data_IF_761409468051
#
_entry.id   IF_761409468051
#
_cell.length_a   1.000
_cell.length_b   1.000
_cell.length_c   1.000
_cell.angle_alpha   90.00
_cell.angle_beta   90.00
_cell.angle_gamma   90.00
#
_symmetry.space_group_name_H-M   'P 1'
#
loop_
_entity.id
_entity.type
_entity.pdbx_description
1 polymer ?
#
# COMPACT_ATOMS: atom_id res chain seq x y z
N UNK A 1 -39.80 -8.41 5.09
CA UNK A 1 -39.17 -9.44 4.28
C UNK A 1 -37.41 -9.51 5.02
N UNK A 2 -37.24 -10.14 6.01
CA UNK A 2 -36.07 -9.93 7.08
C UNK A 2 -36.26 -11.86 7.38
N UNK A 3 -35.83 -13.25 6.02
CA UNK A 3 -35.76 -14.64 6.54
C UNK A 3 -34.55 -14.79 5.62
N UNK A 4 -33.80 -14.65 5.33
CA UNK A 4 -32.29 -15.32 4.16
C UNK A 4 -31.00 -14.88 5.20
N UNK A 5 -31.14 -14.36 6.98
CA UNK A 5 -29.97 -14.52 7.48
C UNK A 5 -29.81 -16.16 8.34
N UNK A 6 -29.11 -16.88 8.05
CA UNK A 6 -28.84 -18.17 8.72
C UNK A 6 -29.33 -19.33 7.65
N UNK A 7 -28.17 -19.67 7.10
CA UNK A 7 -28.02 -21.14 6.66
C UNK A 7 -26.46 -21.17 5.23
N UNK A 8 -25.16 -20.81 6.57
CA UNK A 8 -24.02 -21.07 5.89
C UNK A 8 -23.14 -21.61 7.16
N UNK A 9 -23.77 -22.33 7.78
CA UNK A 9 -22.57 -22.73 8.63
C UNK A 9 -22.60 -24.34 8.62
N UNK A 10 -21.84 -24.98 8.10
CA UNK A 10 -21.30 -26.60 8.17
C UNK A 10 -20.81 -26.88 7.30
N UNK A 11 -19.52 -26.67 7.26
CA UNK A 11 -18.09 -27.31 6.80
C UNK A 11 -16.83 -27.05 7.18
N UNK A 12 -16.74 -27.51 8.29
CA UNK A 12 -15.25 -27.12 9.08
C UNK A 12 -15.09 -28.79 9.05
N UNK A 13 -13.74 -29.19 8.07
CA UNK A 13 -12.94 -30.09 8.93
C UNK A 13 -11.78 -30.36 7.87
N UNK A 14 -10.51 -30.68 8.40
CA UNK A 14 -9.24 -31.36 7.89
C UNK A 14 -8.81 -30.81 6.93
N UNK A 15 -7.60 -29.83 6.77
CA UNK A 15 -6.44 -30.06 6.72
C UNK A 15 -5.60 -29.09 7.48
N UNK A 16 -4.94 -29.79 8.79
CA UNK A 16 -3.53 -30.22 9.10
C UNK A 16 -3.12 -28.78 9.67
N UNK A 17 -2.70 -29.01 11.19
CA UNK A 17 -2.05 -28.65 11.64
C UNK A 17 -0.45 -28.09 11.36
N UNK A 18 0.24 -27.64 11.22
CA UNK A 18 1.45 -27.27 11.14
C UNK A 18 1.76 -25.63 11.01
N UNK A 19 1.43 -24.97 11.87
CA UNK A 19 2.12 -23.38 12.31
C UNK A 19 2.36 -23.59 13.51
N UNK A 20 3.75 -23.33 13.49
CA UNK A 20 4.71 -22.81 15.35
C UNK A 20 4.27 -21.51 15.53
N UNK A 21 4.71 -21.06 16.61
CA UNK A 21 4.64 -19.35 16.74
C UNK A 21 4.85 -18.11 15.87
N UNK A 22 5.31 -18.35 15.24
CA UNK A 22 5.24 -16.79 13.70
C UNK A 22 4.41 -16.93 12.94
N UNK A 23 2.89 -17.80 13.16
CA UNK A 23 1.78 -16.72 12.42
C UNK A 23 1.04 -15.76 13.00
N UNK A 24 1.04 -16.06 14.21
CA UNK A 24 0.06 -14.47 14.99
C UNK A 24 0.59 -12.99 14.65
N UNK A 25 1.91 -13.02 14.79
CA UNK A 25 2.57 -11.92 14.28
C UNK A 25 2.07 -11.05 12.94
N UNK A 26 2.32 -12.15 12.24
CA UNK A 26 2.16 -11.68 10.68
C UNK A 26 0.90 -11.64 10.35
N UNK A 27 -0.04 -12.57 10.83
CA UNK A 27 -1.36 -12.57 10.31
C UNK A 27 -1.82 -11.00 10.91
N UNK A 28 -1.62 -10.64 12.59
CA UNK A 28 -2.08 -9.28 12.94
C UNK A 28 -1.31 -8.04 12.18
N UNK A 29 0.19 -8.19 11.36
CA UNK A 29 0.56 -7.38 11.01
C UNK A 29 -0.20 -7.36 9.09
N UNK A 30 -0.28 -8.48 8.66
CA UNK A 30 -2.00 -8.34 7.61
C UNK A 30 -2.98 -7.84 8.02
N UNK A 31 -3.50 -8.14 8.79
CA UNK A 31 -4.70 -7.69 9.03
C UNK A 31 -4.87 -6.09 9.62
N UNK A 32 -3.56 -5.49 10.10
CA UNK A 32 -3.64 -4.11 10.21
C UNK A 32 -3.24 -3.03 8.81
N UNK A 33 -2.55 -4.05 7.96
CA UNK A 33 -2.59 -2.73 6.30
C UNK A 33 -3.75 -3.49 5.91
N UNK A 34 -4.27 -4.51 5.87
CA UNK A 34 -5.93 -4.55 5.04
C UNK A 34 -6.53 -3.45 5.73
N UNK A 35 -6.63 -3.46 7.27
CA UNK A 35 -7.43 -2.32 7.49
C UNK A 35 -7.18 -0.79 7.33
N UNK A 36 -5.75 -0.58 6.69
CA UNK A 36 -5.43 0.48 6.51
C UNK A 36 -5.96 1.14 5.27
N UNK A 37 -5.78 -0.35 4.42
CA UNK A 37 -6.60 0.19 2.65
C UNK A 37 -7.47 0.33 2.86
N UNK A 38 -8.70 -0.23 3.87
CA UNK A 38 -9.88 -0.22 3.78
C UNK A 38 -10.30 1.23 3.97
N UNK A 39 -9.42 1.47 4.85
CA UNK A 39 -9.82 3.14 5.38
C UNK A 39 -9.25 4.19 4.57
N UNK A 40 -8.21 3.92 3.80
CA UNK A 40 -7.60 4.66 2.24
C UNK A 40 -8.31 4.60 1.02
N UNK A 41 -9.50 3.64 0.86
CA UNK A 41 -10.66 3.53 -0.30
C UNK A 41 -11.24 4.34 0.40
N UNK A 42 -12.35 3.85 1.54
CA UNK A 42 -13.45 4.42 2.13
C UNK A 42 -13.08 6.31 2.21
N UNK A 43 -11.99 6.45 2.62
CA UNK A 43 -12.04 8.15 2.79
C UNK A 43 -11.37 8.67 1.59
N UNK A 44 -10.80 8.02 0.45
CA UNK A 44 -10.68 8.50 -1.04
C UNK A 44 -11.86 8.72 -1.12
N UNK A 45 -12.97 7.53 -1.59
CA UNK A 45 -13.96 7.31 -1.99
C UNK A 45 -15.16 8.76 -1.33
N UNK A 46 -14.92 9.08 -0.46
CA UNK A 46 -15.91 10.18 0.37
C UNK A 46 -15.26 11.70 -0.39
N UNK A 47 -13.87 11.61 -0.33
CA UNK A 47 -13.29 13.02 -0.68
C UNK A 47 -13.21 13.40 -2.09
N UNK A 48 -13.40 12.04 -2.80
CA UNK A 48 -13.64 12.11 -4.23
C UNK A 48 -15.16 12.33 -4.71
N UNK A 49 -15.74 12.22 -4.05
CA UNK A 49 -17.60 11.90 -4.38
C UNK A 49 -17.92 11.06 -5.70
N UNK A 50 -17.15 9.84 -5.72
CA UNK A 50 -17.26 8.85 -6.87
C UNK A 50 -18.54 8.48 -7.05
N UNK A 51 -19.36 8.64 -8.32
CA UNK A 51 -20.45 7.92 -8.61
C UNK A 51 -19.85 6.38 -8.79
N UNK A 52 -21.36 5.71 -8.92
CA UNK A 52 -20.56 3.71 -9.07
C UNK A 52 -20.22 3.47 -10.17
N UNK A 53 -19.99 4.26 -11.21
CA UNK A 53 -19.92 3.86 -12.97
C UNK A 53 -18.39 4.71 -12.98
N UNK A 54 -18.29 5.87 -11.63
CA UNK A 54 -16.52 6.33 -11.75
C UNK A 54 -16.20 5.54 -10.78
N UNK A 55 -16.69 5.15 -9.85
CA UNK A 55 -15.70 4.39 -8.64
C UNK A 55 -15.46 2.51 -9.80
N UNK A 56 -16.11 2.42 -10.37
CA UNK A 56 -15.73 1.41 -11.39
C UNK A 56 -14.68 1.31 -12.18
N UNK A 57 -14.31 2.53 -13.05
CA UNK A 57 -13.54 2.81 -14.08
C UNK A 57 -12.07 3.27 -13.14
N UNK A 58 -12.52 3.87 -11.40
CA UNK A 58 -11.20 4.54 -11.08
C UNK A 58 -10.40 3.53 -10.58
N UNK A 59 -10.89 3.07 -9.81
CA UNK A 59 -10.11 2.00 -8.64
C UNK A 59 -9.08 0.68 -9.43
N UNK A 60 -9.55 0.45 -10.90
CA UNK A 60 -8.63 -0.55 -11.51
C UNK A 60 -7.39 0.53 -11.72
N UNK A 61 -7.72 1.38 -12.03
CA UNK A 61 -6.32 1.84 -12.61
C UNK A 61 -5.82 3.00 -11.79
N UNK A 62 -6.12 3.04 -10.43
CA UNK A 62 -5.39 3.93 -9.52
C UNK A 62 -4.51 2.63 -8.82
N UNK A 63 -5.16 1.34 -8.52
CA UNK A 63 -4.50 0.13 -7.96
C UNK A 63 -3.60 -0.35 -8.69
N UNK A 64 -3.66 -0.24 -10.12
CA UNK A 64 -2.45 -0.82 -10.68
C UNK A 64 -1.10 0.24 -10.72
N UNK A 65 -1.30 1.23 -10.70
CA UNK A 65 -0.46 2.34 -10.53
C UNK A 65 -0.18 2.11 -8.85
N UNK A 66 -0.45 2.31 -8.38
CA UNK A 66 -0.58 1.56 -6.66
C UNK A 66 0.65 0.36 -6.56
N UNK A 67 0.19 -0.50 -7.25
CA UNK A 67 0.66 -1.91 -7.13
C UNK A 67 2.17 -2.05 -7.72
N UNK A 68 1.71 -1.51 -9.13
CA UNK A 68 3.39 -1.27 -9.52
C UNK A 68 4.07 -0.37 -8.68
N UNK A 69 4.12 0.55 -8.31
CA UNK A 69 4.77 1.08 -7.46
C UNK A 69 5.52 0.76 -6.28
N UNK A 70 4.62 -0.02 -5.51
CA UNK A 70 4.52 -1.02 -4.31
C UNK A 70 5.81 -2.02 -4.55
N UNK A 71 5.50 -2.48 -5.44
CA UNK A 71 6.37 -3.80 -6.54
C UNK A 71 8.05 -3.05 -6.29
N UNK A 72 8.14 -1.63 -7.16
CA UNK A 72 9.39 -0.99 -7.13
C UNK A 72 10.16 -0.96 -5.82
N UNK A 73 9.39 -0.52 -4.79
CA UNK A 73 9.66 0.05 -3.44
C UNK A 73 9.98 -1.60 -2.71
N UNK A 74 9.12 -2.18 -3.16
CA UNK A 74 9.68 -3.97 -2.20
C UNK A 74 11.29 -4.15 -2.88
N UNK A 75 11.39 -3.81 -4.21
CA UNK A 75 12.70 -4.14 -5.14
C UNK A 75 13.76 -3.82 -4.23
N UNK A 76 13.57 -2.42 -4.45
CA UNK A 76 14.56 -1.36 -3.41
C UNK A 76 14.82 -1.74 -1.94
N UNK A 77 13.80 -1.91 -1.81
CA UNK A 77 13.78 -2.29 -0.01
C UNK A 77 14.81 -3.95 0.15
N UNK A 78 14.46 -4.89 -1.10
CA UNK A 78 15.30 -5.78 -1.13
C UNK A 78 17.05 -5.26 -1.26
N UNK A 79 17.14 -4.38 -2.21
CA UNK A 79 18.57 -4.21 -2.55
C UNK A 79 19.31 -3.66 -1.46
N UNK A 80 18.26 -2.93 -0.35
CA UNK A 80 19.08 -1.96 -0.18
C UNK A 80 19.73 -3.00 1.05
N UNK A 81 18.28 -3.70 1.66
CA UNK A 81 18.97 -5.00 2.38
C UNK A 81 20.65 -6.15 2.23
N UNK A 82 20.53 -6.36 0.80
CA UNK A 82 21.76 -7.26 0.01
C UNK A 82 23.05 -6.25 0.83
N UNK A 83 22.62 -4.79 -0.14
CA UNK A 83 24.08 -3.74 -0.05
C UNK A 83 24.22 -3.44 1.45
N UNK A 84 23.07 -3.35 2.42
CA UNK A 84 23.58 -3.56 3.79
C UNK A 84 24.69 -4.21 4.49
N UNK A 85 24.33 -5.58 3.85
CA UNK A 85 25.10 -6.88 4.34
C UNK A 85 26.08 -6.91 4.09
N UNK A 86 26.42 -6.36 2.83
CA UNK A 86 28.14 -5.93 1.88
C UNK A 86 28.84 -5.09 2.41
N UNK A 87 28.20 -4.26 2.74
CA UNK A 87 28.78 -2.76 2.82
C UNK A 87 29.77 -2.28 3.18
N UNK A 88 30.30 -2.69 4.48
CA UNK A 88 32.14 -2.97 4.61
C UNK A 88 32.62 -3.75 3.92
N UNK A 89 32.28 -4.58 3.29
CA UNK A 89 33.21 -5.85 2.65
C UNK A 89 33.02 -5.59 0.76
N UNK A 90 32.58 -4.95 0.72
CA UNK A 90 32.51 -4.65 -1.13
C UNK A 90 33.72 -3.97 -1.76
N UNK A 91 33.70 -4.05 -3.04
CA UNK A 91 34.42 -3.14 -3.64
C UNK A 91 34.11 -1.84 -4.14
N UNK A 92 34.94 -0.63 -4.58
CA UNK A 92 34.42 0.42 -5.40
C UNK A 92 33.37 0.24 -6.35
N UNK A 93 33.76 -1.13 -6.90
CA UNK A 93 32.93 -1.26 -8.61
C UNK A 93 31.55 -1.78 -8.03
N UNK A 94 31.49 -2.49 -7.02
CA UNK A 94 30.17 -3.15 -6.87
C UNK A 94 29.27 -2.18 -5.94
N UNK A 95 29.63 -1.26 -5.41
CA UNK A 95 29.18 0.07 -4.49
C UNK A 95 28.49 0.71 -5.87
N UNK A 96 29.65 1.14 -6.35
CA UNK A 96 29.03 2.04 -8.00
C UNK A 96 27.84 1.22 -8.53
N UNK A 97 27.85 -0.15 -8.57
CA UNK A 97 26.72 -0.59 -8.91
C UNK A 97 25.44 -0.85 -8.08
N UNK A 98 25.23 -0.55 -6.88
CA UNK A 98 24.37 -0.33 -5.78
C UNK A 98 23.69 0.85 -6.30
N UNK A 99 25.14 1.76 -6.07
CA UNK A 99 24.51 3.46 -6.59
C UNK A 99 23.85 3.41 -7.36
N UNK A 100 23.99 2.92 -9.29
CA UNK A 100 23.14 3.01 -9.84
C UNK A 100 21.97 2.35 -10.11
N UNK A 101 21.91 0.73 -9.40
CA UNK A 101 20.24 0.19 -9.23
C UNK A 101 19.55 0.70 -8.40
N UNK A 102 19.75 1.22 -6.94
CA UNK A 102 19.29 2.24 -6.22
C UNK A 102 18.58 3.69 -7.15
N UNK A 103 19.51 4.12 -7.74
CA UNK A 103 19.00 5.51 -8.13
C UNK A 103 18.50 5.45 -9.34
N UNK A 104 18.40 4.20 -10.29
CA UNK A 104 17.39 3.69 -11.26
C UNK A 104 16.06 3.73 -10.81
N UNK A 105 16.18 2.51 -9.80
CA UNK A 105 15.13 2.34 -9.20
C UNK A 105 13.80 3.24 -8.56
N UNK A 106 14.69 4.37 -8.03
CA UNK A 106 14.18 5.68 -7.45
C UNK A 106 13.78 6.73 -8.75
N UNK A 107 14.12 6.17 -10.07
CA UNK A 107 13.79 6.85 -10.99
C UNK A 107 12.16 5.96 -11.36
N UNK A 108 12.22 4.95 -11.69
CA UNK A 108 11.51 4.30 -12.07
C UNK A 108 9.88 4.17 -10.97
N UNK A 109 10.45 4.47 -9.75
CA UNK A 109 9.44 4.67 -8.68
C UNK A 109 8.63 5.77 -8.38
N UNK A 110 9.55 7.38 -9.17
CA UNK A 110 8.86 8.48 -9.22
C UNK A 110 7.93 8.28 -10.48
N UNK A 111 8.72 7.75 -11.70
CA UNK A 111 8.22 7.59 -12.39
C UNK A 111 6.45 6.98 -12.55
N UNK A 112 6.61 5.78 -11.88
CA UNK A 112 5.16 4.89 -11.50
C UNK A 112 4.34 5.89 -10.46
N UNK A 113 4.42 6.98 -10.33
CA UNK A 113 3.34 7.51 -9.12
C UNK A 113 2.18 7.96 -9.89
N UNK A 114 1.08 7.75 -9.66
CA UNK A 114 -0.43 8.52 -9.89
C UNK A 114 -0.10 9.67 -10.19
N UNK A 115 0.32 10.58 -9.76
CA UNK A 115 1.11 11.96 -10.14
C UNK A 115 1.78 11.99 -11.72
N UNK A 116 2.63 10.94 -11.87
CA UNK A 116 2.99 10.64 -13.21
C UNK A 116 2.39 10.41 -14.61
N UNK A 117 1.11 9.63 -14.04
CA UNK A 117 0.29 8.64 -14.79
C UNK A 117 -0.84 8.84 -14.62
N UNK A 118 -1.31 10.41 -14.95
CA UNK A 118 -2.13 11.32 -14.43
C UNK A 118 -3.61 11.25 -15.32
N UNK A 119 -3.59 11.08 -16.42
CA UNK A 119 -3.77 11.04 -17.49
C UNK A 119 -5.27 10.28 -17.73
N UNK A 120 -5.64 9.20 -17.52
CA UNK A 120 -6.85 8.30 -17.67
C UNK A 120 -7.18 8.59 -16.05
N UNK A 121 -7.11 8.93 -15.44
CA UNK A 121 -7.56 9.50 -13.86
C UNK A 121 -8.13 10.70 -14.25
N UNK A 122 -7.68 11.45 -14.38
CA UNK A 122 -7.94 12.66 -14.86
C UNK A 122 -9.34 12.43 -15.88
N UNK A 123 -8.91 11.81 -17.16
CA UNK A 123 -10.45 11.64 -17.91
C UNK A 123 -11.46 10.84 -16.84
N UNK A 124 -11.39 10.38 -15.75
CA UNK A 124 -12.36 9.32 -15.12
C UNK A 124 -13.13 11.03 -14.36
N UNK A 125 -12.36 11.33 -13.40
CA UNK A 125 -13.00 12.20 -12.38
C UNK A 125 -12.42 13.54 -12.39
N UNK A 126 -11.77 14.17 -13.58
CA UNK A 126 -11.95 15.47 -13.93
C UNK A 126 -10.42 15.71 -13.16
N UNK A 127 -9.86 17.18 -13.88
CA UNK A 127 -9.01 17.68 -12.94
C UNK A 127 -8.57 18.35 -11.55
N UNK A 128 -9.83 18.89 -11.49
CA UNK A 128 -10.10 19.30 -10.19
C UNK A 128 -10.43 18.20 -8.97
N UNK A 129 -11.16 17.33 -9.46
CA UNK A 129 -11.26 15.90 -8.67
C UNK A 129 -9.83 15.39 -8.29
N UNK A 130 -8.62 15.34 -9.30
CA UNK A 130 -7.53 15.09 -9.14
C UNK A 130 -6.70 15.74 -8.41
N UNK A 131 -7.20 17.27 -7.99
CA UNK A 131 -6.02 18.07 -6.88
C UNK A 131 -6.66 17.41 -5.75
N UNK A 132 -8.15 16.99 -5.22
CA UNK A 132 -8.82 16.79 -4.15
C UNK A 132 -7.73 15.26 -3.83
N UNK A 133 -7.61 14.49 -4.88
CA UNK A 133 -7.27 12.93 -4.64
C UNK A 133 -5.73 13.29 -4.34
N UNK A 134 -4.82 14.45 -4.73
CA UNK A 134 -3.67 14.52 -4.35
C UNK A 134 -3.38 14.55 -2.80
N UNK A 135 -4.50 15.79 -2.65
CA UNK A 135 -4.56 16.11 -1.12
C UNK A 135 -5.17 15.25 0.04
N UNK A 136 -6.16 14.64 -0.41
CA UNK A 136 -6.86 13.49 0.29
C UNK A 136 -5.68 12.29 0.82
N UNK A 137 -4.69 11.80 -0.44
CA UNK A 137 -3.48 10.88 -0.09
C UNK A 137 -2.48 11.53 1.03
N UNK A 138 -2.18 12.51 0.92
CA UNK A 138 -1.49 13.52 2.12
C UNK A 138 -2.04 13.69 3.15
N UNK A 139 -2.95 13.97 3.04
CA UNK A 139 -3.88 14.19 4.09
C UNK A 139 -4.28 12.43 5.47
N UNK A 140 -4.42 11.56 4.61
CA UNK A 140 -4.40 10.63 4.69
C UNK A 140 -3.17 9.68 5.76
N UNK A 141 -2.05 9.93 4.57
CA UNK A 141 -1.03 9.90 5.16
C UNK A 141 -0.58 10.61 6.34
N UNK A 142 -0.76 11.74 6.36
CA UNK A 142 -0.66 12.68 8.01
C UNK A 142 -1.38 11.56 8.80
N UNK A 143 -2.64 11.78 8.22
CA UNK A 143 -3.03 11.24 9.57
C UNK A 143 -2.93 10.18 10.16
N UNK A 144 -2.82 9.02 9.76
CA UNK A 144 -2.44 7.95 10.35
C UNK A 144 -0.94 7.93 10.25
N UNK A 145 0.00 9.01 9.79
CA UNK A 145 1.12 8.47 11.13
C UNK A 145 1.10 9.50 12.10
N UNK A 146 -0.16 10.32 12.72
CA UNK A 146 -0.44 11.19 13.84
C UNK A 146 -0.97 10.00 14.64
N UNK A 147 -1.80 9.24 14.00
CA UNK A 147 -2.51 8.33 15.26
C UNK A 147 -1.39 6.82 15.55
N UNK A 148 -0.62 6.98 14.38
CA UNK A 148 0.29 5.93 14.88
C UNK A 148 1.77 6.60 16.03
N UNK A 149 1.78 7.53 15.75
CA UNK A 149 2.49 8.05 16.81
C UNK A 149 1.85 8.56 18.59
N UNK A 150 0.95 8.65 18.07
CA UNK A 150 -0.50 8.46 19.56
C UNK A 150 -0.03 7.26 20.04
N UNK A 151 -0.65 6.10 19.49
CA UNK A 151 -0.63 4.72 19.79
C UNK A 151 0.37 4.59 20.65
N UNK A 152 1.82 4.83 20.31
CA UNK A 152 3.09 4.36 20.34
C UNK A 152 3.27 5.41 21.76
N UNK A 153 2.83 6.56 22.21
CA UNK A 153 2.97 7.38 23.04
C UNK A 153 2.41 7.04 24.40
N UNK A 154 1.37 6.25 24.03
CA UNK A 154 0.36 6.13 25.42
C UNK A 154 0.98 4.51 25.39
N UNK A 155 2.05 3.97 25.09
CA UNK A 155 2.40 2.59 25.76
C UNK A 155 3.83 2.63 26.37
N UNK A 156 4.30 4.05 26.75
CA UNK A 156 5.30 4.04 27.27
C UNK A 156 4.75 4.64 29.13
N UNK A 157 4.94 3.62 29.88
CA UNK A 157 4.97 4.61 31.19
C UNK A 157 6.34 5.13 31.39
#
# INVERSE_FOLDING_TARGET
>A
MKKYILIIAVLISTIGMAQGPEGDRDDHRRMNKEKIEALAVAYITEQLELTPDEAGKFWPVFNKLREKRHDLERKKKALIREMEAKIDTMSNSEATNYVSEITDLDNQIHASSYEQNNAEIIKIIGAKRFLKLMKAEMDFRKKMLKEYKERRGRGRP
#
